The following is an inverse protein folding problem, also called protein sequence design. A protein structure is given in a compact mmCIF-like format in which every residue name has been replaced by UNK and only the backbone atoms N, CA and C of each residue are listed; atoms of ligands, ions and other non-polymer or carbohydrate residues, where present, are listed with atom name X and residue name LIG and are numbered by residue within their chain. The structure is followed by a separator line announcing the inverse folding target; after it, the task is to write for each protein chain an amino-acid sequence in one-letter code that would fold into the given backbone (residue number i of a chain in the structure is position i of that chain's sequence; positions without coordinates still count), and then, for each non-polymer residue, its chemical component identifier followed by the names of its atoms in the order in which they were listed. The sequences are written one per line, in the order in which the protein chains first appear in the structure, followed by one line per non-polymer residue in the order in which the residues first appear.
data_IF_477488193143
#
_entry.id   IF_477488193143
#
_cell.length_a   1.000
_cell.length_b   1.000
_cell.length_c   1.000
_cell.angle_alpha   90.00
_cell.angle_beta   90.00
_cell.angle_gamma   90.00
#
_symmetry.space_group_name_H-M   'P 1'
#
loop_
_entity.id
_entity.type
_entity.pdbx_description
1 polymer ?
#
# COMPACT_ATOMS: atom_id res chain seq x y z
N UNK A 1 -8.67 16.41 -4.66
CA UNK A 1 -8.87 15.32 -4.72
C UNK A 1 -7.58 14.95 -5.82
N UNK A 2 -6.34 15.46 -6.26
CA UNK A 2 -5.30 15.07 -7.41
C UNK A 2 -4.90 14.28 -6.41
N UNK A 3 -4.35 14.31 -5.24
CA UNK A 3 -3.23 13.37 -5.02
C UNK A 3 -3.89 11.70 -4.42
N UNK A 4 -5.30 12.08 -4.31
CA UNK A 4 -5.97 10.74 -3.69
C UNK A 4 -5.69 9.28 -4.59
N UNK A 5 -5.83 9.46 -5.73
CA UNK A 5 -5.44 8.63 -6.90
C UNK A 5 -4.10 7.91 -7.06
N UNK A 6 -3.04 8.67 -6.98
CA UNK A 6 -1.53 8.13 -6.19
C UNK A 6 -2.00 7.64 -5.46
N UNK A 7 -2.12 8.01 -4.46
CA UNK A 7 -2.06 7.34 -3.45
C UNK A 7 -2.56 6.38 -2.63
N UNK A 8 -3.82 5.94 -3.96
CA UNK A 8 -4.31 4.38 -3.91
C UNK A 8 -4.13 3.40 -4.78
N UNK A 9 -2.66 4.08 -5.88
CA UNK A 9 -2.48 2.69 -7.08
C UNK A 9 -0.94 2.62 -6.58
N UNK A 10 -0.01 3.94 -5.90
CA UNK A 10 1.04 3.35 -5.16
C UNK A 10 1.15 2.31 -4.55
N UNK A 11 0.61 1.60 -3.62
CA UNK A 11 0.59 0.70 -2.67
C UNK A 11 0.53 -0.51 -3.48
N UNK A 12 -0.81 -0.32 -4.57
CA UNK A 12 -1.16 -1.51 -5.34
C UNK A 12 0.38 -2.02 -6.20
N UNK A 13 0.60 -0.91 -6.96
CA UNK A 13 2.11 -0.94 -7.69
C UNK A 13 3.42 -1.69 -6.75
N UNK A 14 3.16 -1.20 -5.88
CA UNK A 14 4.42 -1.80 -4.83
C UNK A 14 4.25 -3.02 -4.37
N UNK A 15 2.85 -3.80 -4.32
CA UNK A 15 2.46 -4.93 -4.25
C UNK A 15 2.77 -5.91 -4.91
N UNK A 16 2.80 -5.19 -6.14
CA UNK A 16 2.60 -6.25 -7.56
C UNK A 16 4.37 -6.68 -7.82
N UNK A 17 5.14 -5.07 -7.73
CA UNK A 17 6.79 -5.23 -7.83
C UNK A 17 7.02 -6.33 -6.97
N UNK A 18 6.91 -6.37 -5.34
CA UNK A 18 7.04 -7.44 -4.39
C UNK A 18 7.00 -8.92 -4.74
N UNK A 19 5.50 -8.79 -5.59
CA UNK A 19 4.95 -10.24 -6.42
C UNK A 19 6.19 -10.62 -7.30
N UNK A 20 6.50 -10.19 -8.19
CA UNK A 20 7.58 -10.17 -9.25
C UNK A 20 8.94 -10.60 -8.37
N UNK A 21 9.20 -9.63 -7.43
CA UNK A 21 11.27 -10.29 -7.23
C UNK A 21 10.46 -11.24 -6.47
N UNK A 22 9.64 -11.89 -5.52
CA UNK A 22 9.19 -13.13 -4.62
C UNK A 22 9.89 -13.85 -5.46
N UNK A 23 9.84 -13.72 -7.33
CA UNK A 23 10.43 -15.02 -7.76
C UNK A 23 9.49 -16.09 -7.27
N UNK A 24 8.27 -16.37 -7.25
CA UNK A 24 7.72 -17.54 -6.83
C UNK A 24 6.93 -18.24 -8.16
N UNK A 25 6.70 -18.90 -8.59
CA UNK A 25 6.44 -19.01 -9.75
C UNK A 25 4.98 -19.89 -9.54
N UNK A 26 4.45 -19.66 -8.35
CA UNK A 26 2.99 -19.48 -8.16
C UNK A 26 2.09 -18.53 -8.27
N UNK A 27 0.70 -18.55 -8.27
CA UNK A 27 -0.42 -17.65 -8.79
C UNK A 27 -0.27 -16.83 -7.82
N UNK A 28 -1.03 -15.48 -8.34
CA UNK A 28 -1.29 -14.45 -7.09
C UNK A 28 -2.16 -15.10 -6.24
N UNK A 29 -3.22 -15.65 -6.35
CA UNK A 29 -4.17 -16.28 -5.61
C UNK A 29 -2.81 -17.47 -4.51
N UNK A 30 -2.31 -17.99 -4.26
CA UNK A 30 -1.33 -18.85 -4.04
C UNK A 30 -0.25 -18.00 -3.13
N UNK A 31 0.52 -17.14 -3.79
CA UNK A 31 0.86 -16.23 -2.85
C UNK A 31 0.44 -15.13 -1.51
N UNK A 32 -0.58 -15.15 -2.28
CA UNK A 32 -1.67 -14.18 -0.86
C UNK A 32 -1.88 -15.25 0.30
N UNK A 33 -2.26 -16.63 -0.61
CA UNK A 33 -2.54 -17.64 0.71
C UNK A 33 -1.27 -17.95 1.73
N UNK A 34 -0.40 -17.95 0.47
CA UNK A 34 0.80 -18.29 1.44
C UNK A 34 1.60 -17.06 2.63
N UNK A 35 1.18 -16.09 2.14
CA UNK A 35 1.69 -14.95 2.64
C UNK A 35 0.52 -15.06 4.49
N UNK A 36 -1.20 -15.34 4.07
CA UNK A 36 -1.45 -15.21 4.96
C UNK A 36 -1.21 -16.43 6.01
N UNK A 37 -0.60 -17.61 5.78
CA UNK A 37 0.03 -18.61 6.44
C UNK A 37 0.55 -18.48 7.38
N UNK A 38 1.97 -17.36 6.72
CA UNK A 38 2.83 -17.66 7.72
C UNK A 38 2.60 -15.86 8.19
N UNK A 39 1.71 -15.53 8.32
CA UNK A 39 1.36 -14.47 9.22
C UNK A 39 2.09 -12.70 8.54
N UNK A 40 2.39 -13.01 7.42
CA UNK A 40 3.43 -11.83 6.77
C UNK A 40 2.13 -11.24 5.69
N UNK A 41 1.16 -11.89 5.53
CA UNK A 41 0.35 -10.22 5.00
C UNK A 41 0.01 -9.12 5.25
N UNK A 42 -0.14 -8.85 6.64
CA UNK A 42 -0.30 -7.55 7.33
C UNK A 42 1.07 -6.93 7.15
N UNK A 43 2.14 -7.23 7.39
CA UNK A 43 3.54 -6.91 7.14
C UNK A 43 3.92 -6.32 6.07
N UNK A 44 3.68 -7.17 5.24
CA UNK A 44 4.08 -6.86 3.28
C UNK A 44 2.74 -5.66 2.98
N UNK A 45 1.44 -5.63 3.65
CA UNK A 45 0.52 -4.78 3.35
C UNK A 45 0.92 -3.38 3.95
N UNK A 46 1.47 -3.28 5.10
CA UNK A 46 1.91 -1.97 5.84
C UNK A 46 3.49 -1.46 4.85
N UNK A 47 4.27 -2.47 4.37
CA UNK A 47 5.35 -2.44 3.40
C UNK A 47 4.69 -1.42 2.25
N UNK A 48 3.68 -1.93 1.92
CA UNK A 48 4.00 -1.11 0.35
C UNK A 48 2.78 0.38 0.76
N UNK A 49 2.03 0.53 1.99
CA UNK A 49 1.20 1.53 2.07
C UNK A 49 2.43 2.78 2.23
N UNK A 50 3.68 2.12 2.59
CA UNK A 50 5.09 3.30 3.30
C UNK A 50 5.48 3.85 2.09
N UNK A 51 5.94 3.37 0.81
CA UNK A 51 5.94 4.51 -0.24
C UNK A 51 5.07 5.86 -0.36
N UNK A 52 3.65 5.88 0.05
CA UNK A 52 2.85 6.90 0.12
C UNK A 52 3.48 8.22 1.01
N UNK A 53 4.06 7.61 1.97
CA UNK A 53 4.55 8.44 3.18
C UNK A 53 5.83 9.45 2.50
N UNK A 54 6.73 8.69 1.31
CA UNK A 54 7.39 9.48 0.21
C UNK A 54 6.94 10.42 -0.40
N UNK A 55 5.38 10.07 -1.25
CA UNK A 55 4.41 10.83 -2.23
C UNK A 55 4.52 12.01 -1.40
N UNK A 56 3.77 11.77 -0.36
CA UNK A 56 2.95 12.54 0.66
C UNK A 56 4.21 13.82 0.95
N UNK A 57 5.55 13.57 1.41
CA UNK A 57 6.28 14.29 1.55
C UNK A 57 6.81 15.18 0.61
N UNK A 58 7.00 14.17 -0.79
CA UNK A 58 7.38 14.95 -1.96
C UNK A 58 6.08 16.13 -2.66
N UNK A 59 4.95 15.93 -2.10
CA UNK A 59 3.75 16.89 -2.05
C UNK A 59 3.74 17.96 -1.72
N UNK A 60 3.91 17.46 -0.23
CA UNK A 60 4.12 18.53 0.99
C UNK A 60 5.32 19.91 0.40
N UNK A 61 6.67 18.93 0.26
CA UNK A 61 7.15 20.11 -0.40
C UNK A 61 7.56 20.90 -1.01
N UNK A 62 6.69 20.35 -2.26
CA UNK A 62 6.17 21.36 -3.63
C UNK A 62 4.94 22.26 -3.35
N UNK A 63 4.59 22.77 -2.47
CA UNK A 63 3.81 23.84 -1.53
C UNK A 63 2.26 22.77 -1.99
N UNK A 64 1.96 21.49 -2.61
CA UNK A 64 0.47 21.06 -3.20
C UNK A 64 0.08 20.47 -1.81
N UNK A 65 -0.60 20.97 -1.25
CA UNK A 65 -0.95 21.03 0.13
C UNK A 65 -2.33 20.02 -0.53
N UNK A 66 -3.20 20.40 -1.28
CA UNK A 66 -4.11 19.87 -1.72
C UNK A 66 -3.63 18.43 -2.32
N UNK A 67 -3.29 17.94 -2.79
CA UNK A 67 -2.57 16.90 -3.24
C UNK A 67 -1.78 15.81 -2.25
N UNK A 68 -1.51 16.66 -1.05
CA UNK A 68 -0.99 15.87 0.09
C UNK A 68 -2.18 15.31 1.35
N UNK A 69 -2.90 16.33 1.25
CA UNK A 69 -4.27 15.74 1.94
C UNK A 69 -4.85 14.58 1.07
N UNK A 70 -4.84 14.24 -0.26
CA UNK A 70 -5.64 13.58 -0.80
C UNK A 70 -4.64 11.66 -0.82
N UNK A 71 -3.16 12.03 -0.62
CA UNK A 71 -2.25 11.20 -0.27
C UNK A 71 -2.70 10.28 1.21
N UNK A 72 -3.14 11.20 1.96
CA UNK A 72 -3.31 10.88 3.62
C UNK A 72 -4.65 10.64 3.52
N UNK A 73 -5.28 10.50 2.84
CA UNK A 73 -6.71 10.00 2.61
C UNK A 73 -6.51 8.61 2.08
N UNK A 74 -6.00 8.44 1.19
CA UNK A 74 -5.73 7.05 0.69
C UNK A 74 -4.73 6.44 1.67
N UNK A 75 -3.74 6.76 2.37
CA UNK A 75 -3.00 6.06 3.26
C UNK A 75 -4.17 5.79 4.62
N UNK A 76 -5.17 6.42 4.85
CA UNK A 76 -6.03 6.31 5.96
C UNK A 76 -7.16 4.99 5.21
N UNK A 77 -7.51 5.12 4.23
CA UNK A 77 -8.17 3.48 3.64
C UNK A 77 -7.24 2.68 3.71
N UNK A 78 -6.33 2.20 3.85
CA UNK A 78 -5.33 0.85 3.69
C UNK A 78 -5.69 0.90 5.09
N UNK A 79 -5.05 2.00 6.14
CA UNK A 79 -4.69 1.47 7.19
C UNK A 79 -6.25 0.65 7.79
N UNK A 80 -7.22 1.55 7.66
CA UNK A 80 -8.76 0.98 8.18
C UNK A 80 -8.62 -0.76 7.26
N UNK A 81 -8.24 -1.09 6.28
CA UNK A 81 -7.91 -2.14 5.56
C UNK A 81 -7.47 -2.89 6.34
N UNK A 82 -6.38 -2.61 6.42
CA UNK A 82 -5.59 -3.61 7.37
C UNK A 82 -6.22 -3.69 9.09
N UNK A 83 -6.83 -2.65 9.57
CA UNK A 83 -7.08 -2.67 10.61
C UNK A 83 -8.61 -3.88 11.02
N UNK A 84 -9.20 -4.10 9.66
CA UNK A 84 -10.46 -4.85 9.76
C UNK A 84 -9.92 -6.30 9.28
N UNK A 85 -8.89 -6.56 8.67
CA UNK A 85 -8.07 -7.62 8.61
C UNK A 85 -7.00 -8.52 9.46
N UNK A 86 -6.81 -7.58 10.19
CA UNK A 86 -6.43 -7.97 11.67
C UNK A 86 -7.32 -8.20 12.83
N UNK A 87 -8.91 -7.58 12.38
CA UNK A 87 -9.62 -8.05 14.02
C UNK A 87 -10.47 -9.24 13.85
N UNK A 88 -10.49 -9.38 11.94
CA UNK A 88 -11.18 -10.90 11.58
C UNK A 88 -10.29 -12.24 11.91
#
# INVERSE_FOLDING_TARGET
MTGFVPGLIIPLVVFVLLYFFSKQEVSLSEYLQTLWQLGALLKILSLCVLPNLLLFLNFYRQKYDLAARGVIMATFVYAFAVMLVKVL
#
